data_IF_219718701481
#
_entry.id   IF_219718701481
#
_cell.length_a   1.000
_cell.length_b   1.000
_cell.length_c   1.000
_cell.angle_alpha   90.00
_cell.angle_beta   90.00
_cell.angle_gamma   90.00
#
_symmetry.space_group_name_H-M   'P 1'
#
loop_
_entity.id
_entity.type
_entity.pdbx_description
1 polymer ?
#
# COMPACT_ATOMS: atom_id res chain seq x y z
N UNK A 1 11.95 -14.14 -2.06
CA UNK A 1 11.73 -12.57 -1.91
C UNK A 1 9.76 -12.38 -1.76
N UNK A 2 9.08 -13.07 -1.25
CA UNK A 2 7.81 -12.87 -1.04
C UNK A 2 7.25 -12.29 -0.55
N UNK A 3 7.83 -11.29 0.49
CA UNK A 3 7.78 -10.36 1.71
C UNK A 3 8.12 -9.10 1.62
N UNK A 4 8.87 -8.87 0.85
CA UNK A 4 9.69 -7.17 0.89
C UNK A 4 9.40 -6.34 0.37
N UNK A 5 8.27 -6.17 -0.18
CA UNK A 5 7.41 -4.89 -0.23
C UNK A 5 6.41 -4.91 1.06
N UNK A 6 6.28 -5.43 1.77
CA UNK A 6 5.34 -5.70 2.91
C UNK A 6 5.83 -5.32 4.13
N UNK A 7 7.29 -6.11 4.21
CA UNK A 7 8.07 -5.77 5.44
C UNK A 7 8.33 -4.27 5.15
N UNK A 8 8.72 -3.93 3.82
CA UNK A 8 9.39 -2.55 3.96
C UNK A 8 8.31 -1.60 4.38
N UNK A 9 6.79 -1.81 4.00
CA UNK A 9 5.80 -0.80 4.28
C UNK A 9 5.28 -1.23 5.85
N UNK A 10 5.81 -2.47 6.66
CA UNK A 10 5.65 -2.53 8.11
C UNK A 10 6.79 -1.87 8.81
N UNK A 11 7.86 -1.68 8.52
CA UNK A 11 9.00 -1.09 8.36
C UNK A 11 9.09 0.20 8.49
N UNK A 12 8.09 1.32 8.15
CA UNK A 12 7.72 2.74 7.57
C UNK A 12 8.29 2.96 6.48
N UNK A 13 8.55 1.91 5.33
CA UNK A 13 9.73 2.20 4.63
C UNK A 13 8.89 2.39 3.44
N UNK A 14 7.30 2.31 2.90
CA UNK A 14 6.47 2.39 1.75
C UNK A 14 6.77 3.00 1.05
N UNK A 15 7.68 4.08 0.90
CA UNK A 15 8.35 4.45 0.09
C UNK A 15 9.37 4.05 -0.40
N UNK A 16 10.39 2.87 -0.31
CA UNK A 16 11.37 2.64 -0.77
C UNK A 16 10.24 1.23 -1.38
N UNK A 17 9.68 1.09 -0.93
CA UNK A 17 8.39 -0.37 -1.65
C UNK A 17 8.16 0.60 -2.87
N UNK A 18 7.44 1.68 -2.79
CA UNK A 18 6.72 2.37 -3.55
C UNK A 18 7.87 2.74 -5.41
N UNK A 19 9.33 3.12 -4.83
CA UNK A 19 10.12 3.41 -5.45
C UNK A 19 10.57 2.01 -6.55
N UNK A 20 10.60 0.60 -5.47
CA UNK A 20 11.30 -0.38 -6.40
C UNK A 20 9.97 -0.45 -7.35
N UNK A 21 8.80 -0.28 -7.13
CA UNK A 21 7.15 -0.98 -8.10
C UNK A 21 7.33 0.11 -8.88
N UNK A 22 8.15 1.15 -9.32
CA UNK A 22 7.49 2.34 -9.80
C UNK A 22 8.82 3.17 -10.69
N UNK A 23 9.99 2.60 -10.00
CA UNK A 23 11.48 3.44 -10.86
C UNK A 23 11.42 2.62 -11.77
N UNK A 24 11.94 3.61 -13.01
CA UNK A 24 12.00 2.98 -14.63
C UNK A 24 13.56 2.65 -14.57
N UNK A 25 14.30 2.56 -13.73
CA UNK A 25 16.06 2.63 -13.12
C UNK A 25 16.20 1.03 -12.80
N UNK A 26 17.38 0.27 -12.78
CA UNK A 26 17.43 -0.96 -12.35
C UNK A 26 17.92 -0.65 -10.63
N UNK A 27 17.87 -1.65 -10.02
CA UNK A 27 16.35 -2.41 -10.15
C UNK A 27 15.33 -2.28 -9.72
N UNK A 28 14.33 -2.17 -10.60
CA UNK A 28 12.96 -2.06 -10.15
C UNK A 28 12.16 -3.19 -11.10
N UNK A 29 10.77 -2.97 -10.65
CA UNK A 29 9.66 -3.76 -11.88
C UNK A 29 8.98 -2.84 -12.94
N UNK A 30 9.45 -1.15 -12.23
CA UNK A 30 9.23 -0.12 -13.75
C UNK A 30 10.25 -0.73 -14.53
N UNK A 31 11.60 -0.92 -13.88
CA UNK A 31 12.84 -1.16 -15.09
C UNK A 31 12.69 -2.76 -15.74
N UNK A 32 11.58 -3.38 -15.41
CA UNK A 32 11.28 -4.68 -16.29
C UNK A 32 10.39 -4.09 -16.66
N UNK A 33 9.54 -3.58 -17.26
CA UNK A 33 8.51 -2.77 -17.83
C UNK A 33 9.05 -2.02 -18.82
N UNK A 34 9.94 -1.35 -18.77
CA UNK A 34 10.63 -0.40 -19.57
C UNK A 34 11.68 -0.89 -20.80
N UNK A 35 12.24 -2.31 -19.94
CA UNK A 35 12.87 -2.91 -21.07
C UNK A 35 12.11 -4.26 -21.77
N UNK A 36 10.44 -3.97 -21.97
CA UNK A 36 9.75 -4.94 -22.88
C UNK A 36 9.13 -6.09 -21.91
N UNK A 37 9.08 -6.21 -20.61
CA UNK A 37 8.66 -7.39 -19.77
C UNK A 37 7.04 -6.92 -20.06
N UNK A 38 6.77 -8.49 -20.45
CA UNK A 38 5.03 -8.92 -20.87
C UNK A 38 4.79 -9.76 -19.12
N UNK A 39 5.60 -10.04 -18.50
CA UNK A 39 5.48 -10.85 -17.07
C UNK A 39 6.73 -10.45 -16.27
N UNK A 40 6.76 -10.76 -14.93
CA UNK A 40 7.11 -10.35 -13.91
C UNK A 40 8.73 -11.25 -14.14
N UNK A 41 10.01 -10.79 -13.92
CA UNK A 41 11.09 -11.88 -14.66
C UNK A 41 11.33 -12.16 -12.74
N UNK A 42 11.82 -13.56 -12.79
CA UNK A 42 12.56 -13.83 -11.82
C UNK A 42 13.61 -12.60 -11.16
N UNK A 43 14.75 -12.30 -11.93
CA UNK A 43 15.97 -11.51 -11.88
C UNK A 43 15.86 -10.09 -12.11
N UNK A 44 15.89 -9.09 -11.35
CA UNK A 44 16.15 -7.90 -11.94
C UNK A 44 16.96 -7.53 -12.91
N UNK A 45 17.38 -8.06 -13.75
CA UNK A 45 17.77 -7.81 -14.70
C UNK A 45 17.70 -8.82 -15.95
N UNK A 46 16.70 -9.08 -15.68
CA UNK A 46 15.94 -10.70 -16.82
C UNK A 46 16.87 -10.36 -18.34
N UNK A 47 16.05 -9.12 -18.43
CA UNK A 47 16.60 -8.57 -20.34
C UNK A 47 18.24 -9.09 -20.40
N UNK A 48 19.09 -9.01 -19.35
CA UNK A 48 20.72 -9.27 -19.88
C UNK A 48 21.01 -10.64 -19.10
N UNK A 49 20.09 -11.58 -17.97
CA UNK A 49 20.25 -12.36 -17.16
C UNK A 49 20.81 -13.91 -18.37
N UNK A 50 21.66 -14.91 -18.02
CA UNK A 50 21.19 -16.67 -18.13
C UNK A 50 20.21 -16.87 -18.41
N UNK A 51 19.52 -17.16 -19.39
CA UNK A 51 17.87 -17.71 -20.09
C UNK A 51 17.86 -18.84 -19.32
N UNK A 52 19.21 -19.64 -18.69
CA UNK A 52 19.28 -20.85 -18.36
C UNK A 52 19.39 -20.48 -16.64
N UNK A 53 19.41 -19.84 -15.94
CA UNK A 53 19.16 -19.70 -14.69
C UNK A 53 18.24 -18.29 -14.50
N UNK A 54 17.12 -17.88 -15.22
CA UNK A 54 16.58 -16.88 -14.94
C UNK A 54 14.84 -17.16 -15.46
N UNK A 55 13.55 -17.43 -14.89
CA UNK A 55 12.37 -17.68 -15.32
C UNK A 55 12.09 -15.59 -15.86
N UNK A 56 11.43 -15.79 -16.94
CA UNK A 56 10.86 -14.60 -17.64
C UNK A 56 9.31 -14.45 -17.38
N UNK A 57 8.78 -15.42 -16.41
CA UNK A 57 7.38 -15.66 -16.12
C UNK A 57 7.51 -16.30 -14.54
N UNK A 58 7.60 -15.43 -13.50
CA UNK A 58 7.96 -15.92 -12.11
C UNK A 58 6.25 -15.03 -11.58
N UNK A 59 5.56 -16.35 -11.61
CA UNK A 59 4.58 -15.59 -10.47
C UNK A 59 3.99 -15.43 -9.42
N UNK A 60 5.47 -16.33 -8.57
CA UNK A 60 5.07 -16.03 -7.15
C UNK A 60 5.56 -14.61 -7.32
N UNK A 61 6.50 -14.30 -7.43
CA UNK A 61 6.60 -12.45 -7.28
C UNK A 61 5.54 -11.60 -7.92
N UNK A 62 4.95 -11.80 -8.98
CA UNK A 62 3.40 -11.13 -8.83
C UNK A 62 2.52 -11.89 -7.73
N UNK A 63 2.78 -12.38 -7.27
CA UNK A 63 1.67 -12.64 -5.83
C UNK A 63 2.07 -11.65 -4.85
N UNK A 64 3.23 -11.65 -4.94
CA UNK A 64 3.83 -10.67 -3.65
C UNK A 64 3.39 -8.78 -3.95
N UNK A 65 4.00 -8.84 -4.95
CA UNK A 65 3.63 -7.27 -5.57
C UNK A 65 2.08 -7.11 -5.47
N UNK A 66 1.27 -7.99 -5.84
CA UNK A 66 -0.18 -8.20 -5.82
C UNK A 66 -1.21 -8.08 -4.61
N UNK A 67 -0.27 -8.50 -3.46
CA UNK A 67 -0.49 -8.54 -2.61
C UNK A 67 -0.43 -7.57 -1.37
N UNK A 68 1.15 -6.95 -1.42
CA UNK A 68 1.03 -5.44 -1.42
C UNK A 68 0.07 -4.34 -1.68
N UNK A 69 -0.14 -4.45 -3.01
CA UNK A 69 -1.17 -3.04 -3.34
C UNK A 69 -2.43 -3.19 -2.71
N UNK A 70 -3.09 -4.94 -2.42
CA UNK A 70 -3.98 -5.08 -1.82
C UNK A 70 -4.34 -4.33 -0.56
N UNK A 71 -3.54 -5.20 -0.13
CA UNK A 71 -3.19 -4.77 1.71
C UNK A 71 -2.70 -3.84 2.21
N UNK A 72 -1.62 -3.23 1.65
CA UNK A 72 -0.93 -1.80 2.26
C UNK A 72 -1.69 -0.67 1.10
N UNK A 73 -1.55 -0.85 -0.18
CA UNK A 73 -2.22 0.69 -0.81
C UNK A 73 -3.28 0.75 -0.73
N UNK A 74 -4.45 -0.08 -0.97
CA UNK A 74 -5.60 -0.23 -0.79
C UNK A 74 -6.14 -0.27 0.09
N UNK A 75 -5.18 -0.83 1.20
CA UNK A 75 -5.80 -1.13 3.00
C UNK A 75 -6.62 -2.02 3.20
N UNK A 76 -6.94 -3.58 2.36
CA UNK A 76 -7.47 -4.16 2.33
C UNK A 76 -7.09 -5.26 3.21
N UNK A 77 -7.29 -5.22 4.07
CA UNK A 77 -7.33 -6.80 5.50
C UNK A 77 -8.27 -7.51 6.32
N UNK A 78 -8.13 -8.55 6.47
CA UNK A 78 -9.14 -9.65 6.97
C UNK A 78 -8.74 -9.62 8.51
N UNK A 79 -9.68 -8.94 9.27
CA UNK A 79 -9.89 -8.95 10.90
C UNK A 79 -10.13 -10.09 11.16
N UNK A 80 -11.30 -10.70 10.37
CA UNK A 80 -12.03 -12.10 10.44
C UNK A 80 -11.65 -13.10 9.18
N UNK A 81 -12.26 -14.28 9.35
CA UNK A 81 -11.80 -15.02 7.49
C UNK A 81 -12.84 -14.95 7.24
N UNK A 82 -12.69 -15.04 5.46
CA UNK A 82 -13.08 -14.49 4.05
C UNK A 82 -13.94 -12.51 4.23
N UNK A 83 -13.32 -12.35 4.85
CA UNK A 83 -13.47 -10.74 5.14
C UNK A 83 -14.75 -10.43 6.35
N UNK A 84 -15.09 -11.17 7.14
CA UNK A 84 -16.72 -10.91 7.81
C UNK A 84 -16.25 -9.85 8.75
N UNK A 85 -15.29 -9.64 8.87
CA UNK A 85 -14.66 -8.12 9.66
C UNK A 85 -13.85 -7.35 8.84
N UNK A 86 -13.90 -6.65 8.05
CA UNK A 86 -12.63 -5.82 7.66
C UNK A 86 -11.48 -5.10 8.09
N UNK A 87 -10.06 -4.82 7.73
CA UNK A 87 -9.56 -3.88 7.97
C UNK A 87 -9.12 -2.96 6.91
N UNK A 88 -9.73 -1.99 6.50
CA UNK A 88 -9.27 -0.64 5.93
C UNK A 88 -7.94 0.02 6.79
N UNK A 89 -7.06 -0.34 6.16
CA UNK A 89 -5.32 0.71 6.71
C UNK A 89 -4.52 0.96 5.67
N UNK A 90 -4.92 1.46 4.53
CA UNK A 90 -4.26 1.97 3.85
C UNK A 90 -2.42 2.62 4.34
N UNK A 91 -1.90 2.36 3.63
CA UNK A 91 -0.14 3.24 3.89
C UNK A 91 -0.37 4.59 3.64
N UNK A 92 -0.70 5.35 4.01
CA UNK A 92 -1.11 6.80 3.39
C UNK A 92 0.48 7.90 3.62
N UNK A 93 1.72 7.11 4.09
CA UNK A 93 2.85 7.63 3.90
C UNK A 93 3.77 7.94 2.98
N UNK A 94 3.40 7.12 1.67
CA UNK A 94 3.93 7.37 0.49
C UNK A 94 3.71 8.75 0.13
N UNK A 95 4.70 9.83 -0.01
CA UNK A 95 3.99 11.33 -0.36
C UNK A 95 3.93 11.04 -2.00
N UNK A 96 4.79 10.22 -2.88
CA UNK A 96 4.63 10.27 -4.38
C UNK A 96 3.12 9.62 -4.55
N UNK A 97 2.69 8.83 -3.80
CA UNK A 97 1.51 8.19 -4.26
C UNK A 97 0.53 9.26 -3.60
N UNK A 98 -0.15 10.12 -4.46
CA UNK A 98 -1.57 10.73 -4.56
C UNK A 98 -3.18 10.38 -4.27
N UNK A 99 -3.33 9.15 -4.87
CA UNK A 99 -4.43 7.91 -5.10
C UNK A 99 -4.31 6.71 -5.31
N UNK A 100 -5.33 6.11 -4.50
CA UNK A 100 -5.49 4.58 -5.11
C UNK A 100 -6.80 4.32 -5.20
N UNK A 101 -7.56 3.38 -6.14
CA UNK A 101 -8.86 3.01 -6.71
C UNK A 101 -8.56 1.79 -6.66
N UNK A 102 -9.45 0.98 -5.62
CA UNK A 102 -9.67 -0.44 -5.88
C UNK A 102 -10.51 -1.10 -5.21
N UNK A 103 -11.16 -2.41 -5.72
CA UNK A 103 -12.05 -3.06 -5.53
C UNK A 103 -11.55 -4.26 -5.14
N UNK A 104 -12.55 -5.47 -4.60
CA UNK A 104 -12.18 -6.55 -4.25
C UNK A 104 -13.84 -7.61 -4.30
N UNK A 105 -13.73 -8.65 -4.61
CA UNK A 105 -15.02 -9.36 -4.46
C UNK A 105 -14.91 -10.45 -3.53
N UNK A 106 -15.51 -10.32 -2.39
CA UNK A 106 -16.01 -11.27 -1.39
C UNK A 106 -17.19 -11.61 -0.96
N UNK A 107 -16.96 -12.93 -0.30
CA UNK A 107 -17.80 -13.84 -0.25
C UNK A 107 -19.39 -12.82 0.26
N UNK A 108 -19.17 -11.80 0.52
CA UNK A 108 -20.52 -11.04 1.26
C UNK A 108 -20.72 -9.89 0.34
N UNK A 109 -20.31 -10.06 -0.78
CA UNK A 109 -19.79 -8.64 -1.70
C UNK A 109 -18.64 -7.61 -2.32
N UNK A 110 -19.09 -7.08 -2.84
CA UNK A 110 -17.68 -6.10 -3.45
C UNK A 110 -17.37 -5.26 -2.35
N UNK A 111 -15.94 -5.07 -1.87
CA UNK A 111 -15.71 -4.32 -1.11
C UNK A 111 -14.96 -2.86 -1.97
N UNK A 112 -14.66 -1.94 -1.58
CA UNK A 112 -14.33 -0.74 -2.51
C UNK A 112 -13.77 0.01 -1.40
N UNK A 113 -12.15 0.76 -1.91
CA UNK A 113 -11.35 1.29 -1.27
C UNK A 113 -11.14 2.59 -2.62
N UNK A 114 -11.51 3.78 -2.29
CA UNK A 114 -11.04 4.74 -3.19
C UNK A 114 -10.67 5.69 -2.71
N UNK A 115 -9.25 6.37 -2.02
CA UNK A 115 -8.80 7.52 -1.80
C UNK A 115 -7.86 8.28 -2.29
N UNK A 116 -7.81 9.97 -2.14
CA UNK A 116 -7.54 10.63 -2.72
C UNK A 116 -6.58 11.38 -1.86
N UNK A 117 -5.30 11.86 -1.91
CA UNK A 117 -4.64 12.54 -0.64
C UNK A 117 -3.92 13.92 -1.09
N UNK A 118 -3.77 14.67 -0.01
CA UNK A 118 -3.12 15.99 -0.37
C UNK A 118 -1.63 15.51 0.77
N UNK A 119 -0.71 16.63 0.89
CA UNK A 119 0.35 16.37 2.34
C UNK A 119 -0.63 17.10 3.36
N UNK A 120 -1.77 17.41 3.62
CA UNK A 120 -2.92 17.77 4.33
C UNK A 120 -3.97 17.50 4.36
N UNK A 121 -4.52 16.65 3.57
CA UNK A 121 -6.03 16.38 3.80
C UNK A 121 -6.43 14.95 3.01
N UNK A 122 -6.98 14.11 3.14
CA UNK A 122 -7.63 12.95 2.74
C UNK A 122 -9.09 12.91 2.38
N UNK A 123 -9.49 12.69 1.51
CA UNK A 123 -10.75 11.95 0.39
C UNK A 123 -10.92 10.49 0.75
N UNK A 124 -12.01 10.12 0.97
CA UNK A 124 -11.82 8.46 1.08
C UNK A 124 -13.10 7.78 1.03
N UNK A 125 -13.35 7.25 -0.28
CA UNK A 125 -14.63 6.84 -0.27
C UNK A 125 -14.42 4.99 -0.05
N UNK A 126 -15.49 4.25 0.74
CA UNK A 126 -15.53 3.07 1.13
C UNK A 126 -16.82 2.53 0.87
N UNK A 127 -16.62 0.92 0.49
CA UNK A 127 -17.80 0.22 0.74
C UNK A 127 -17.79 -1.13 0.95
N UNK A 128 -18.50 -1.49 2.15
CA UNK A 128 -18.47 -2.34 3.19
C UNK A 128 -19.79 -3.30 2.68
N UNK A 129 -19.60 -4.88 2.34
CA UNK A 129 -20.12 -5.63 1.95
C UNK A 129 -21.58 -5.52 2.93
N UNK A 130 -23.00 -5.85 2.83
CA UNK A 130 -23.77 -6.50 3.30
C UNK A 130 -23.14 -7.28 4.59
N UNK A 131 -23.93 -7.47 5.90
CA UNK A 131 -23.43 -8.61 6.83
C UNK A 131 -21.88 -8.79 7.07
N UNK A 132 -21.55 -7.31 6.87
CA UNK A 132 -19.94 -7.61 7.35
C UNK A 132 -19.36 -6.23 8.47
N UNK A 133 -18.82 -6.04 9.23
CA UNK A 133 -17.93 -4.70 9.49
C UNK A 133 -16.52 -4.02 9.32
N UNK A 134 -16.40 -3.01 9.44
CA UNK A 134 -14.98 -2.48 9.27
C UNK A 134 -14.36 -1.55 10.42
N UNK A 135 -13.00 -2.11 10.48
CA UNK A 135 -12.67 -1.03 11.58
C UNK A 135 -11.37 -0.37 10.46
N UNK A 136 -12.08 1.05 10.09
CA UNK A 136 -11.20 1.87 9.56
C UNK A 136 -10.40 2.69 10.10
N UNK A 137 -8.99 2.61 9.55
CA UNK A 137 -7.47 3.76 10.29
C UNK A 137 -7.48 5.13 9.78
N UNK A 138 -7.95 6.10 10.10
CA UNK A 138 -7.98 7.64 9.19
C UNK A 138 -6.31 7.98 9.88
N UNK A 139 -5.93 8.79 9.44
CA UNK A 139 -4.69 8.95 9.93
C UNK A 139 -4.75 11.07 10.25
N UNK A 140 -5.36 10.51 11.28
CA UNK A 140 -5.76 12.33 11.83
C UNK A 140 -6.19 11.76 13.63
N UNK A 141 -5.96 12.53 14.39
CA UNK A 141 -5.75 12.64 15.69
C UNK A 141 -6.80 13.07 16.35
N UNK A 142 -7.47 13.52 15.48
CA UNK A 142 -9.25 13.80 16.32
C UNK A 142 -10.20 12.73 16.01
N UNK A 143 -10.64 12.52 17.41
CA UNK A 143 -11.99 11.68 17.91
C UNK A 143 -13.18 12.24 17.45
N UNK A 144 -12.88 13.37 16.55
CA UNK A 144 -14.09 14.12 16.49
C UNK A 144 -14.53 13.93 15.01
N UNK A 145 -13.90 13.67 14.00
CA UNK A 145 -13.67 13.73 13.02
C UNK A 145 -14.68 13.27 11.79
N UNK A 146 -14.89 12.06 12.39
CA UNK A 146 -16.16 11.35 12.01
C UNK A 146 -17.76 12.05 12.41
N UNK A 147 -18.47 11.82 11.77
CA UNK A 147 -19.86 12.95 12.03
C UNK A 147 -21.41 11.93 11.87
N UNK A 148 -21.07 10.96 11.30
CA UNK A 148 -21.31 10.12 11.05
C UNK A 148 -21.82 9.23 12.20
N UNK A 149 -23.55 9.10 12.74
CA UNK A 149 -24.43 8.58 13.62
C UNK A 149 -23.84 6.93 13.86
N UNK A 150 -23.67 6.34 12.98
CA UNK A 150 -23.72 4.69 12.51
C UNK A 150 -21.91 4.23 12.99
N UNK A 151 -21.03 5.35 13.04
CA UNK A 151 -19.77 5.13 12.91
C UNK A 151 -19.25 5.33 14.37
N UNK A 152 -18.26 4.45 14.52
CA UNK A 152 -18.05 4.72 16.23
C UNK A 152 -16.62 4.55 16.74
N UNK A 153 -15.91 5.88 17.00
CA UNK A 153 -14.69 6.05 18.13
C UNK A 153 -14.34 4.67 18.83
N UNK A 154 -13.44 3.97 18.08
CA UNK A 154 -12.97 2.70 18.90
C UNK A 154 -11.35 3.36 19.99
N UNK A 155 -10.60 3.63 18.86
CA UNK A 155 -9.27 3.94 19.72
C UNK A 155 -8.23 4.74 18.67
N UNK A 156 -7.36 5.17 19.67
CA UNK A 156 -5.97 5.74 18.49
C UNK A 156 -5.14 4.57 19.05
N UNK A 157 -4.09 4.61 17.48
CA UNK A 157 -3.31 3.44 16.93
C UNK A 157 -2.11 4.11 16.65
N UNK A 158 -0.91 4.72 17.13
CA UNK A 158 -0.06 5.27 16.43
C UNK A 158 -0.98 6.79 16.03
N UNK A 159 -0.74 7.25 14.77
CA UNK A 159 -0.93 8.39 14.48
C UNK A 159 -2.26 8.38 13.71
N UNK A 160 -2.75 7.42 13.93
CA UNK A 160 -4.53 7.35 13.66
C UNK A 160 -5.47 6.87 14.30
N UNK A 161 -6.39 7.41 14.15
CA UNK A 161 -7.97 6.95 14.79
C UNK A 161 -8.62 6.02 14.35
N UNK A 162 -8.90 5.15 15.26
CA UNK A 162 -9.66 3.93 14.32
C UNK A 162 -10.90 3.85 14.72
N UNK A 163 -11.93 3.55 13.55
CA UNK A 163 -13.48 3.16 14.01
C UNK A 163 -13.87 1.81 13.59
N UNK A 164 -14.63 1.70 14.32
CA UNK A 164 -16.14 1.22 13.86
C UNK A 164 -16.89 1.34 13.23
N UNK A 165 -16.84 0.63 11.63
CA UNK A 165 -18.22 1.00 10.25
C UNK A 165 -18.77 -0.01 10.15
N UNK A 166 -20.29 -0.28 10.13
CA UNK A 166 -21.31 -0.82 9.85
C UNK A 166 -21.14 -1.17 8.03
N UNK A 167 -21.59 -1.76 7.86
CA UNK A 167 -21.80 -2.35 6.54
C UNK A 167 -22.51 -1.13 5.80
N UNK A 168 -22.19 -0.68 4.60
CA UNK A 168 -22.60 0.69 3.90
C UNK A 168 -21.61 1.19 2.76
N UNK A 169 -22.15 2.43 2.50
CA UNK A 169 -20.87 3.31 1.39
C UNK A 169 -20.84 4.82 2.63
N UNK A 170 -19.34 4.86 2.62
CA UNK A 170 -18.51 6.12 3.42
C UNK A 170 -18.13 6.89 2.51
N UNK A 171 -18.07 8.15 2.95
CA UNK A 171 -17.25 9.26 2.69
C UNK A 171 -16.43 9.97 3.69
N UNK A 172 -15.45 9.51 3.84
CA UNK A 172 -14.07 10.53 4.90
C UNK A 172 -13.70 11.43 3.93
N UNK A 173 -13.56 12.54 4.78
CA UNK A 173 -12.79 13.76 4.62
C UNK A 173 -12.28 14.57 5.40
N UNK A 174 -11.20 13.94 5.77
CA UNK A 174 -10.24 14.60 7.03
C UNK A 174 -8.50 14.85 6.54
N UNK A 175 -8.70 15.64 7.65
CA UNK A 175 -7.29 16.51 8.05
C UNK A 175 -5.90 15.84 8.62
N UNK A 176 -5.07 15.55 7.56
CA UNK A 176 -3.86 14.30 8.13
C UNK A 176 -2.88 15.26 8.43
N UNK A 177 -2.01 14.36 9.71
CA UNK A 177 -0.95 15.47 10.12
C UNK A 177 0.16 15.25 9.05
N UNK A 178 0.68 16.52 9.22
CA UNK A 178 1.89 16.63 8.06
C UNK A 178 2.84 15.82 8.33
N UNK A 179 3.22 15.56 9.83
CA UNK A 179 4.50 14.33 10.43
C UNK A 179 4.11 13.35 9.74
N UNK A 180 3.06 12.74 9.10
CA UNK A 180 2.79 11.69 8.38
C UNK A 180 3.68 11.17 7.35
N UNK A 181 4.86 10.15 7.61
CA UNK A 181 5.88 10.03 6.58
C UNK A 181 7.32 10.85 7.01
N UNK A 182 7.20 11.72 7.72
CA UNK A 182 8.88 12.32 8.27
C UNK A 182 9.30 11.27 9.16
N UNK A 183 8.83 10.46 9.73
CA UNK A 183 9.68 9.67 10.49
C UNK A 183 10.25 8.45 9.88
N UNK A 184 11.16 9.15 8.67
CA UNK A 184 12.14 8.25 8.19
C UNK A 184 13.29 8.62 9.03
N UNK A 185 13.63 7.08 9.89
CA UNK A 185 14.93 6.49 10.14
C UNK A 185 16.17 7.50 9.23
N UNK A 186 16.98 8.26 9.77
CA UNK A 186 17.41 8.92 8.83
C UNK A 186 18.62 8.24 7.53
N UNK A 187 17.82 8.07 5.95
CA UNK A 187 18.84 7.53 5.26
C UNK A 187 19.72 9.30 5.01
N UNK A 188 20.81 9.17 5.59
CA UNK A 188 21.52 10.08 5.37
C UNK A 188 21.60 10.37 3.32
N UNK A 189 21.08 11.63 3.21
CA UNK A 189 21.21 11.63 1.66
C UNK A 189 22.34 12.15 0.71
N UNK A 190 23.55 11.39 1.45
CA UNK A 190 24.94 11.31 1.06
C UNK A 190 25.50 9.75 0.82
N UNK A 191 25.30 9.42 -0.53
CA UNK A 191 26.29 7.97 -0.83
C UNK A 191 25.69 6.85 -1.69
N UNK A 192 24.48 7.12 -2.22
CA UNK A 192 24.57 6.23 -3.26
C UNK A 192 25.39 6.94 -4.78
N UNK A 193 26.79 6.93 -4.69
CA UNK A 193 27.46 6.74 -5.39
C UNK A 193 27.79 5.35 -6.06
N UNK A 194 27.01 5.36 -7.52
CA UNK A 194 27.61 3.69 -7.79
C UNK A 194 28.75 4.15 -8.36
N UNK A 195 29.75 3.65 -7.33
CA UNK A 195 30.75 3.26 -8.07
C UNK A 195 30.90 2.30 -9.02
N UNK A 196 31.18 2.11 -10.42
CA UNK A 196 31.20 1.33 -11.68
C UNK A 196 32.04 0.60 -10.65
N UNK A 197 31.97 -0.67 -10.53
CA UNK A 197 33.18 -1.98 -9.98
C UNK A 197 32.92 -2.28 -11.35
N UNK A 198 34.10 -2.05 -12.16
CA UNK A 198 34.54 -3.15 -12.73
C UNK A 198 34.99 -4.53 -12.53
N UNK A 199 34.24 -5.57 -13.13
CA UNK A 199 34.69 -6.82 -12.69
C UNK A 199 35.40 -7.37 -14.02
N UNK A 200 36.75 -7.93 -13.65
CA UNK A 200 37.53 -8.36 -14.59
C UNK A 200 36.94 -9.62 -15.23
#
# INVERSE_FOLDING_TARGET
>A
MNWMMRELTRMGRGDVAFLLASNKTYPSYGYMIEKGATAIWELWNGDTANRWMNSCNHVMILGDLLTWYFRDLAGFNPAQPAYKQIIFKPDFSIQELSYVKASHNTLYGKMISNWKKTLTHLEWDITIPCNTTALVYLPTLDEKAVKDKDVTFVRREGNSTVWSVPSGNYHFSVSMDPSLGKNRVGIVEDQFLYEQASFP
#
